data_IF_055835559222
#
_entry.id   IF_055835559222
#
_cell.length_a   1.000
_cell.length_b   1.000
_cell.length_c   1.000
_cell.angle_alpha   90.00
_cell.angle_beta   90.00
_cell.angle_gamma   90.00
#
_symmetry.space_group_name_H-M   'P 1'
#
loop_
_entity.id
_entity.type
_entity.pdbx_description
1 polymer ?
#
# COMPACT_ATOMS: atom_id res chain seq x y z
N UNK A 1 -8.42 -42.08 29.41
CA UNK A 1 -9.23 -40.56 29.32
C UNK A 1 -8.10 -39.66 30.52
N UNK A 2 -7.73 -38.98 29.73
CA UNK A 2 -6.63 -37.67 29.80
C UNK A 2 -6.87 -36.61 29.17
N UNK A 3 -7.94 -35.44 29.24
CA UNK A 3 -8.83 -34.70 28.41
C UNK A 3 -8.39 -33.53 28.82
N UNK A 4 -7.42 -32.47 28.15
CA UNK A 4 -7.06 -31.53 28.26
C UNK A 4 -7.09 -30.99 26.73
N UNK A 5 -7.89 -30.56 25.59
CA UNK A 5 -7.12 -29.56 24.90
C UNK A 5 -6.79 -28.32 25.26
N UNK A 6 -5.24 -28.36 25.30
CA UNK A 6 -4.56 -27.04 25.96
C UNK A 6 -4.42 -25.94 24.89
N UNK A 7 -5.07 -24.82 25.16
CA UNK A 7 -5.76 -23.61 24.79
C UNK A 7 -4.05 -23.19 24.55
N UNK A 8 -3.75 -23.44 22.67
CA UNK A 8 -2.84 -22.50 22.25
C UNK A 8 -2.91 -22.22 21.15
N UNK A 9 -3.99 -22.68 20.22
CA UNK A 9 -4.15 -21.58 19.44
C UNK A 9 -4.03 -20.10 19.59
N UNK A 10 -2.99 -19.85 19.73
CA UNK A 10 -2.59 -17.97 19.32
C UNK A 10 -2.19 -18.32 17.91
N UNK A 11 -2.87 -17.77 17.06
CA UNK A 11 -2.41 -17.13 15.58
C UNK A 11 -1.58 -16.22 15.86
N UNK A 12 -0.03 -16.32 16.17
CA UNK A 12 0.93 -15.67 16.33
C UNK A 12 1.42 -14.93 14.90
N UNK A 13 0.43 -15.13 13.98
CA UNK A 13 0.76 -14.42 12.70
C UNK A 13 0.44 -13.20 12.57
N UNK A 14 -0.49 -12.72 13.19
CA UNK A 14 -1.49 -11.56 13.32
C UNK A 14 -0.38 -10.17 13.63
N UNK A 15 0.51 -10.09 14.69
CA UNK A 15 1.00 -9.43 15.36
C UNK A 15 2.08 -8.82 14.65
N UNK A 16 2.31 -8.72 13.22
CA UNK A 16 3.49 -7.98 12.49
C UNK A 16 3.38 -6.57 12.12
N UNK A 17 3.06 -5.55 12.73
CA UNK A 17 3.22 -4.30 12.41
C UNK A 17 3.19 -4.25 10.79
N UNK A 18 2.54 -3.21 10.37
CA UNK A 18 2.87 -3.42 8.96
C UNK A 18 4.13 -2.67 8.76
N UNK A 19 4.75 -3.25 7.46
CA UNK A 19 6.05 -2.02 7.68
C UNK A 19 6.23 -0.79 7.34
N UNK A 20 7.03 -0.06 8.29
CA UNK A 20 7.14 1.33 8.29
C UNK A 20 6.90 2.23 6.85
N UNK A 21 5.89 2.69 6.61
CA UNK A 21 5.17 2.77 5.51
C UNK A 21 6.25 4.04 4.75
N UNK A 22 7.52 4.00 4.35
CA UNK A 22 8.20 4.87 3.58
C UNK A 22 7.40 5.45 2.20
N UNK A 23 7.54 7.23 3.01
CA UNK A 23 7.06 8.09 2.06
C UNK A 23 7.07 7.94 0.60
N UNK A 24 6.36 8.67 -0.63
CA UNK A 24 6.62 8.62 -1.68
C UNK A 24 7.87 9.52 -2.17
N UNK A 25 8.73 8.68 -3.14
CA UNK A 25 9.62 9.62 -3.48
C UNK A 25 9.42 11.04 -4.62
N UNK A 26 10.40 11.68 -4.68
CA UNK A 26 9.98 13.01 -5.51
C UNK A 26 9.85 12.60 -6.77
N UNK A 27 10.50 11.53 -7.43
CA UNK A 27 9.99 10.93 -8.88
C UNK A 27 9.11 10.08 -8.65
N UNK A 28 8.58 9.56 -7.47
CA UNK A 28 6.95 9.21 -7.90
C UNK A 28 6.09 10.51 -7.60
N UNK A 29 6.24 10.99 -7.11
CA UNK A 29 5.27 12.27 -6.61
C UNK A 29 4.98 12.68 -8.06
N UNK A 30 5.92 13.28 -8.63
CA UNK A 30 5.80 14.14 -10.28
C UNK A 30 5.08 13.16 -11.14
N UNK A 31 5.38 11.50 -11.02
CA UNK A 31 5.02 11.12 -11.73
C UNK A 31 3.05 10.58 -11.51
N UNK A 32 2.97 10.54 -10.68
CA UNK A 32 1.76 10.65 -10.06
C UNK A 32 0.70 11.87 -10.61
N UNK A 33 1.44 13.07 -9.82
CA UNK A 33 0.74 14.38 -10.35
C UNK A 33 0.59 14.02 -11.90
N UNK A 34 1.55 13.90 -12.96
CA UNK A 34 1.24 13.83 -14.15
C UNK A 34 0.10 12.99 -14.83
N UNK A 35 0.35 11.72 -14.21
CA UNK A 35 -0.54 11.06 -14.85
C UNK A 35 -1.71 11.01 -14.07
N UNK A 36 -2.08 11.61 -12.56
CA UNK A 36 -3.46 12.42 -12.25
C UNK A 36 -4.24 13.20 -12.75
N UNK A 37 -3.17 14.35 -13.46
CA UNK A 37 -3.80 15.93 -14.22
C UNK A 37 -4.45 15.05 -15.62
N UNK A 38 -3.49 13.95 -16.39
CA UNK A 38 -3.87 13.79 -16.96
C UNK A 38 -5.30 12.61 -17.67
N UNK A 39 -5.43 11.78 -16.34
CA UNK A 39 -6.54 10.54 -15.96
C UNK A 39 -7.88 11.62 -15.52
N UNK A 40 -7.65 13.18 -15.21
CA UNK A 40 -8.28 13.66 -14.47
C UNK A 40 -8.92 13.53 -12.93
N UNK A 41 -7.92 12.54 -12.32
CA UNK A 41 -8.11 11.98 -11.06
C UNK A 41 -7.42 13.20 -9.93
N UNK A 42 -7.59 13.16 -8.82
CA UNK A 42 -7.03 13.49 -7.37
C UNK A 42 -6.15 13.15 -7.56
N UNK A 43 -5.05 13.96 -7.27
CA UNK A 43 -3.54 13.95 -6.63
C UNK A 43 -3.59 13.35 -5.21
N UNK A 44 -2.86 12.54 -5.06
CA UNK A 44 -2.64 12.48 -3.07
C UNK A 44 -1.73 12.28 -2.34
N UNK A 45 -0.79 13.64 -2.07
CA UNK A 45 0.59 13.58 -1.62
C UNK A 45 0.62 12.59 -0.11
N UNK A 46 -0.22 12.12 0.41
CA UNK A 46 0.18 11.80 1.84
C UNK A 46 0.35 10.05 1.17
N UNK A 47 0.16 9.37 0.29
CA UNK A 47 0.22 8.49 -0.56
C UNK A 47 1.92 8.05 0.09
N UNK A 48 2.06 6.58 0.35
CA UNK A 48 3.24 6.08 0.47
C UNK A 48 3.92 5.50 -0.55
N UNK A 49 5.17 5.38 -0.30
CA UNK A 49 6.26 4.71 -1.92
C UNK A 49 5.56 3.16 -2.48
N UNK A 50 4.94 2.86 -1.89
CA UNK A 50 4.55 1.74 -1.89
C UNK A 50 2.78 1.78 -2.69
N UNK A 51 1.99 2.64 -1.98
CA UNK A 51 0.59 3.42 -2.46
C UNK A 51 0.65 3.92 -3.68
N UNK A 52 2.17 5.23 -3.68
CA UNK A 52 1.88 5.77 -4.98
C UNK A 52 2.39 5.05 -6.35
N UNK A 53 3.44 4.27 -5.86
CA UNK A 53 3.91 2.93 -7.05
C UNK A 53 2.67 1.80 -7.29
N UNK A 54 1.87 1.28 -6.91
CA UNK A 54 0.55 1.08 -7.19
C UNK A 54 -0.49 2.20 -7.83
N UNK A 55 -0.22 3.29 -7.70
CA UNK A 55 -1.25 4.42 -7.94
C UNK A 55 -0.44 4.80 -9.49
N UNK A 56 0.53 5.24 -9.28
CA UNK A 56 1.14 5.14 -10.61
C UNK A 56 0.84 3.81 -12.34
N UNK A 57 1.24 2.68 -11.34
CA UNK A 57 0.83 2.01 -12.65
C UNK A 57 -0.57 1.97 -13.20
N UNK A 58 -1.74 1.10 -12.04
CA UNK A 58 -3.06 1.76 -12.37
C UNK A 58 -3.11 3.32 -13.38
N UNK A 59 -2.73 4.09 -13.26
CA UNK A 59 -2.98 5.43 -14.19
C UNK A 59 -2.15 5.03 -15.22
N UNK A 60 -1.27 4.43 -15.41
CA UNK A 60 -0.18 4.33 -16.33
C UNK A 60 -1.29 3.35 -17.41
N UNK A 61 -1.61 2.25 -16.62
CA UNK A 61 -2.99 1.49 -17.38
C UNK A 61 -3.99 1.47 -18.02
N UNK A 62 -4.81 3.05 -17.57
CA UNK A 62 -6.19 3.77 -18.19
C UNK A 62 -5.19 5.07 -18.90
N UNK A 63 -4.25 5.55 -18.93
CA UNK A 63 -3.62 6.78 -19.51
C UNK A 63 -3.37 6.51 -20.74
N UNK A 64 -3.06 5.50 -21.18
CA UNK A 64 -2.98 4.53 -22.53
C UNK A 64 -3.61 3.70 -23.52
#
# INVERSE_FOLDING_TARGET
>A
MNSTPRAEDVDAALDVPPPPQEPMTEEQEARLRVLSERSGESFDPDLTRREAERRIELLEDVAF
#
